data_IF_108920857522
#
_entry.id   IF_108920857522
#
_cell.length_a   1.000
_cell.length_b   1.000
_cell.length_c   1.000
_cell.angle_alpha   90.00
_cell.angle_beta   90.00
_cell.angle_gamma   90.00
#
_symmetry.space_group_name_H-M   'P 1'
#
loop_
_entity.id
_entity.type
_entity.pdbx_description
1 polymer ?
#
# COMPACT_ATOMS: atom_id res chain seq x y z
N UNK A 1 -15.23 -69.55 2.79
CA UNK A 1 -14.52 -68.71 1.86
C UNK A 1 -15.12 -66.73 1.66
N UNK A 2 -14.29 -65.57 2.05
CA UNK A 2 -14.62 -64.19 2.51
C UNK A 2 -13.83 -63.95 0.81
N UNK A 3 -14.89 -63.21 -0.12
CA UNK A 3 -14.33 -62.31 -0.87
C UNK A 3 -15.78 -61.94 -1.16
N UNK A 4 -15.99 -60.30 -1.82
CA UNK A 4 -15.54 -58.83 -1.36
C UNK A 4 -16.76 -58.02 -2.34
N UNK A 5 -17.32 -57.93 -1.21
CA UNK A 5 -18.50 -56.51 -1.45
C UNK A 5 -17.45 -55.42 -1.32
N UNK A 6 -17.10 -54.34 -2.31
CA UNK A 6 -16.61 -53.10 -2.26
C UNK A 6 -17.42 -52.34 -3.40
N UNK A 7 -18.27 -51.74 -3.49
CA UNK A 7 -18.94 -50.61 -3.94
C UNK A 7 -17.55 -49.56 -3.84
N UNK A 8 -17.30 -49.19 -4.73
CA UNK A 8 -16.60 -47.80 -4.56
C UNK A 8 -17.43 -46.71 -4.47
N UNK A 9 -17.08 -46.05 -3.23
CA UNK A 9 -17.60 -45.01 -3.12
C UNK A 9 -16.93 -43.91 -3.94
N UNK A 10 -17.63 -42.99 -4.81
CA UNK A 10 -17.36 -42.12 -5.56
C UNK A 10 -16.55 -40.90 -4.62
N UNK A 11 -14.99 -40.47 -4.69
CA UNK A 11 -14.90 -39.13 -3.77
C UNK A 11 -15.55 -38.26 -4.34
N UNK A 12 -16.58 -37.72 -3.48
CA UNK A 12 -17.20 -36.30 -3.18
C UNK A 12 -15.92 -35.67 -2.84
N UNK A 13 -14.97 -35.56 -3.92
CA UNK A 13 -13.79 -34.02 -3.60
C UNK A 13 -14.98 -32.94 -3.42
N UNK A 14 -14.89 -32.37 -2.67
CA UNK A 14 -15.12 -31.40 -2.27
C UNK A 14 -14.47 -30.18 -3.03
N UNK A 15 -15.16 -29.30 -4.13
CA UNK A 15 -14.40 -28.38 -4.80
C UNK A 15 -14.47 -26.90 -3.63
N UNK A 16 -13.40 -27.22 -3.19
CA UNK A 16 -12.68 -25.94 -2.59
C UNK A 16 -13.54 -24.69 -3.43
N UNK A 17 -14.35 -24.06 -2.98
CA UNK A 17 -14.58 -22.83 -3.74
C UNK A 17 -13.61 -21.57 -3.66
N UNK A 18 -12.38 -22.24 -4.68
CA UNK A 18 -11.55 -21.63 -5.62
C UNK A 18 -11.96 -20.04 -6.00
N UNK A 19 -11.85 -18.97 -5.17
CA UNK A 19 -12.44 -17.66 -5.44
C UNK A 19 -11.48 -17.34 -6.46
N UNK A 20 -11.38 -16.23 -6.96
CA UNK A 20 -11.03 -15.25 -8.07
C UNK A 20 -9.43 -15.42 -8.36
N UNK A 21 -8.73 -16.00 -9.27
CA UNK A 21 -7.59 -16.39 -9.45
C UNK A 21 -6.60 -14.74 -8.92
N UNK A 22 -5.75 -15.17 -7.68
CA UNK A 22 -5.25 -14.04 -7.52
C UNK A 22 -4.23 -12.87 -8.34
N UNK A 23 -4.62 -11.70 -8.11
CA UNK A 23 -3.24 -11.22 -9.02
C UNK A 23 -1.85 -11.55 -8.80
N UNK A 24 -1.07 -11.59 -10.12
CA UNK A 24 0.53 -11.96 -9.79
C UNK A 24 1.30 -11.56 -9.02
N UNK A 25 1.96 -11.31 -8.51
CA UNK A 25 2.75 -11.08 -7.37
C UNK A 25 3.93 -10.10 -8.49
N UNK A 26 4.00 -9.02 -8.49
CA UNK A 26 5.02 -8.29 -8.92
C UNK A 26 6.29 -8.02 -7.96
N UNK A 27 7.72 -8.40 -8.29
CA UNK A 27 8.43 -8.11 -7.82
C UNK A 27 9.31 -6.84 -8.68
N UNK A 28 9.93 -5.76 -8.03
CA UNK A 28 10.56 -4.83 -8.53
C UNK A 28 11.80 -5.75 -9.46
N UNK A 29 11.22 -5.14 -10.84
CA UNK A 29 12.67 -5.34 -11.87
C UNK A 29 13.88 -4.94 -11.19
N UNK A 30 14.95 -5.27 -12.23
CA UNK A 30 16.25 -4.71 -11.39
C UNK A 30 16.52 -3.04 -11.90
N UNK A 31 15.85 -2.69 -12.68
CA UNK A 31 15.93 -1.19 -12.78
C UNK A 31 15.19 -0.13 -11.48
N UNK A 32 14.13 -0.81 -11.15
CA UNK A 32 13.56 -0.37 -9.59
C UNK A 32 14.07 -0.71 -8.55
N UNK A 33 14.88 -1.37 -8.35
CA UNK A 33 15.99 -1.70 -6.87
C UNK A 33 16.26 -0.32 -6.06
N UNK A 34 15.35 0.51 -4.76
CA UNK A 34 15.30 1.16 -4.09
C UNK A 34 17.05 1.67 -3.68
N UNK A 35 17.92 2.48 -4.18
CA UNK A 35 19.84 2.84 -3.44
C UNK A 35 19.03 3.42 -1.93
N UNK A 36 19.29 2.69 -1.34
CA UNK A 36 19.41 2.85 0.30
C UNK A 36 20.22 3.57 0.46
N UNK A 37 21.32 4.27 0.06
CA UNK A 37 21.89 5.36 0.31
C UNK A 37 21.54 6.92 -0.06
N UNK A 38 20.42 6.79 -0.24
CA UNK A 38 19.93 7.68 -1.01
C UNK A 38 18.29 8.24 0.14
N UNK A 39 17.79 9.67 0.44
CA UNK A 39 16.12 9.73 0.57
C UNK A 39 15.14 10.21 -0.28
N UNK A 40 14.20 9.59 -0.56
CA UNK A 40 13.31 9.95 -0.80
C UNK A 40 12.23 10.78 -0.53
N UNK A 41 11.67 11.87 -1.00
CA UNK A 41 10.36 12.70 -0.82
C UNK A 41 9.27 12.33 -1.68
N UNK A 42 8.37 11.42 -1.16
CA UNK A 42 6.79 11.18 -1.84
C UNK A 42 6.19 12.29 -1.50
N UNK A 43 5.93 13.76 -2.76
CA UNK A 43 5.25 14.71 -2.62
C UNK A 43 4.19 14.90 -3.14
N UNK A 44 2.84 14.61 -2.52
CA UNK A 44 1.46 14.80 -2.99
C UNK A 44 1.16 16.08 -2.79
N UNK A 45 0.79 17.06 -3.75
CA UNK A 45 -0.40 17.85 -4.10
C UNK A 45 -1.74 17.43 -3.91
N UNK A 46 -2.33 18.07 -3.28
CA UNK A 46 -3.52 17.62 -3.24
C UNK A 46 -4.71 18.96 -3.27
N UNK A 47 -5.71 18.67 -3.25
CA UNK A 47 -6.85 19.96 -3.17
C UNK A 47 -6.75 20.74 -2.06
N UNK A 48 -6.03 19.99 -1.03
CA UNK A 48 -6.03 21.40 0.20
C UNK A 48 -4.37 21.78 0.66
N UNK A 49 -3.46 21.09 -0.17
CA UNK A 49 -2.27 21.42 -0.19
C UNK A 49 -1.41 20.53 -0.68
N UNK A 50 -0.05 20.95 -0.03
CA UNK A 50 0.85 19.80 -0.31
C UNK A 50 1.34 18.87 1.11
N UNK A 51 1.36 17.66 0.56
CA UNK A 51 1.88 16.92 1.87
C UNK A 51 3.46 15.95 1.35
N UNK A 52 4.25 16.19 2.07
CA UNK A 52 6.15 15.48 1.88
C UNK A 52 5.71 14.36 2.98
N UNK A 53 6.25 13.25 2.59
CA UNK A 53 6.17 12.24 3.24
C UNK A 53 7.62 11.62 2.52
N UNK A 54 8.49 11.23 3.79
CA UNK A 54 9.89 10.64 3.77
C UNK A 54 9.44 9.39 3.62
N UNK A 55 9.94 8.55 2.39
CA UNK A 55 10.13 6.91 2.63
C UNK A 55 11.21 6.75 3.00
N UNK A 56 11.03 4.92 3.41
CA UNK A 56 11.73 3.80 4.16
C UNK A 56 12.27 2.94 3.40
N UNK A 57 12.57 3.02 2.52
CA UNK A 57 13.28 2.26 1.50
C UNK A 57 14.06 0.72 2.45
N UNK A 58 14.83 0.88 3.57
CA UNK A 58 14.98 0.13 4.11
C UNK A 58 14.41 -1.09 5.26
N UNK A 59 12.97 -0.49 5.32
CA UNK A 59 12.32 -1.10 5.97
C UNK A 59 11.00 -1.87 4.79
N UNK A 60 11.16 -1.05 3.76
CA UNK A 60 9.80 -1.63 2.61
C UNK A 60 10.20 -0.86 1.40
N UNK A 61 11.77 -1.87 0.81
CA UNK A 61 11.83 -1.58 -0.32
C UNK A 61 10.85 -1.78 -1.80
N UNK A 62 9.87 -2.79 -1.47
CA UNK A 62 9.39 -3.56 -2.60
C UNK A 62 8.00 -2.53 -2.93
N UNK A 63 7.78 -1.90 -1.39
CA UNK A 63 6.53 -0.54 -1.41
C UNK A 63 7.03 0.36 -1.85
N UNK A 64 8.46 1.06 -1.44
CA UNK A 64 8.59 2.33 -2.34
C UNK A 64 8.88 2.08 -3.97
N UNK A 65 9.66 1.40 -3.99
CA UNK A 65 10.13 1.10 -5.58
C UNK A 65 8.70 0.68 -6.49
N UNK A 66 7.61 0.46 -5.37
CA UNK A 66 6.18 0.45 -6.45
C UNK A 66 6.00 2.15 -6.05
N UNK A 67 5.91 2.48 -4.90
CA UNK A 67 5.54 4.46 -4.73
C UNK A 67 6.22 4.93 -5.89
N UNK A 68 7.40 4.90 -6.60
CA UNK A 68 8.34 5.76 -7.27
C UNK A 68 8.25 5.20 -8.61
N UNK A 69 7.69 3.93 -9.16
CA UNK A 69 7.45 3.58 -10.39
C UNK A 69 5.87 4.03 -11.02
N UNK A 70 4.87 3.75 -9.50
CA UNK A 70 3.61 4.36 -9.64
C UNK A 70 3.48 5.97 -9.75
N UNK A 71 4.37 6.72 -9.06
CA UNK A 71 4.65 8.50 -9.55
C UNK A 71 5.47 8.83 -10.44
N UNK A 72 6.34 8.44 -11.29
CA UNK A 72 7.04 8.27 -12.31
C UNK A 72 5.64 8.20 -13.38
N UNK A 73 4.81 7.34 -13.52
CA UNK A 73 4.40 6.72 -14.71
C UNK A 73 2.82 7.48 -14.58
N UNK A 74 2.79 8.59 -13.43
CA UNK A 74 2.13 9.44 -13.41
C UNK A 74 0.30 8.79 -12.51
N UNK A 75 0.49 7.64 -12.36
CA UNK A 75 -0.51 6.90 -11.68
C UNK A 75 -1.28 7.26 -10.55
N UNK A 76 -1.01 7.90 -9.89
CA UNK A 76 -1.34 8.39 -8.93
C UNK A 76 -2.01 9.91 -9.09
N UNK A 77 -1.80 10.41 -10.40
CA UNK A 77 -2.01 12.06 -10.52
C UNK A 77 -4.40 11.56 -10.64
N UNK A 78 -4.67 12.54 -10.12
CA UNK A 78 -6.41 12.59 -10.14
C UNK A 78 -6.62 11.46 -8.81
N UNK A 79 -6.27 10.98 -8.32
CA UNK A 79 -6.48 9.91 -7.98
C UNK A 79 -7.30 10.36 -6.57
N UNK A 80 -8.46 9.83 -5.76
CA UNK A 80 -9.33 10.12 -4.65
C UNK A 80 -8.90 9.65 -3.28
N UNK A 81 -8.81 10.45 -2.17
CA UNK A 81 -9.00 9.69 -1.18
C UNK A 81 -10.18 9.44 -0.74
N UNK A 82 -10.48 8.09 -1.00
CA UNK A 82 -12.39 7.23 -1.51
C UNK A 82 -12.11 7.29 0.51
N UNK A 83 -11.24 6.73 1.29
CA UNK A 83 -11.93 6.59 2.57
C UNK A 83 -10.85 7.50 3.79
N UNK A 84 -12.29 7.99 4.39
CA UNK A 84 -11.33 8.99 5.48
C UNK A 84 -12.18 8.61 6.94
N UNK A 85 -11.57 8.39 8.00
CA UNK A 85 -12.11 7.88 9.28
C UNK A 85 -11.03 8.91 9.87
N UNK A 86 -11.73 10.10 10.88
CA UNK A 86 -11.83 11.03 11.58
C UNK A 86 -11.19 10.32 12.69
N UNK A 87 -9.78 11.16 12.98
CA UNK A 87 -8.82 10.32 14.04
C UNK A 87 -8.26 8.82 14.23
N UNK A 88 -8.49 8.68 12.68
CA UNK A 88 -7.75 7.35 12.04
C UNK A 88 -6.99 7.31 11.32
N UNK A 89 -7.61 7.61 9.77
CA UNK A 89 -6.95 7.70 8.57
C UNK A 89 -7.58 8.33 7.60
N UNK A 90 -6.46 8.96 6.72
CA UNK A 90 -7.03 8.93 5.53
C UNK A 90 -6.71 7.66 4.04
N UNK A 91 -7.04 7.40 3.34
CA UNK A 91 -6.69 6.53 2.36
C UNK A 91 -7.84 7.23 1.37
N UNK A 92 -6.15 6.47 0.56
CA UNK A 92 -6.34 7.01 -1.20
C UNK A 92 -5.42 6.10 -1.96
N UNK A 93 -4.82 6.00 -3.21
CA UNK A 93 -3.92 4.94 -4.18
C UNK A 93 -4.80 4.03 -4.81
N UNK A 94 -6.57 4.37 -4.91
CA UNK A 94 -7.19 3.29 -5.71
C UNK A 94 -7.20 4.05 -7.13
N UNK A 95 -5.90 4.29 -8.15
CA UNK A 95 -6.10 4.98 -9.75
C UNK A 95 -7.10 3.97 -10.49
N UNK A 96 -7.10 2.95 -10.65
CA UNK A 96 -8.04 2.07 -11.36
C UNK A 96 -9.46 2.49 -11.41
N UNK A 97 -10.03 2.18 -10.37
CA UNK A 97 -11.41 2.73 -9.81
C UNK A 97 -12.08 3.29 -9.07
N UNK A 98 -10.99 3.93 -8.51
CA UNK A 98 -11.20 5.32 -7.40
C UNK A 98 -12.42 5.00 -6.38
N UNK A 99 -12.74 3.38 -6.00
CA UNK A 99 -13.78 3.10 -4.91
C UNK A 99 -13.32 2.17 -4.15
N UNK A 100 -12.05 2.22 -4.05
CA UNK A 100 -11.40 1.42 -2.88
C UNK A 100 -11.16 0.51 -3.39
N UNK A 101 -11.89 -0.50 -4.28
CA UNK A 101 -11.20 -1.75 -5.04
C UNK A 101 -10.59 -2.02 -5.88
N UNK A 102 -9.98 -0.93 -6.42
CA UNK A 102 -8.69 -0.97 -7.49
C UNK A 102 -7.75 -1.12 -7.44
N UNK A 103 -6.82 -0.63 -8.20
CA UNK A 103 -5.08 -0.78 -8.26
C UNK A 103 -4.54 -1.50 -9.63
N UNK A 104 -3.52 -1.42 -9.32
CA UNK A 104 -2.60 -2.36 -10.29
C UNK A 104 -2.55 -3.80 -10.60
N UNK A 105 -2.67 -4.22 -11.95
CA UNK A 105 -3.10 -5.64 -12.08
C UNK A 105 -2.08 -6.45 -11.56
N UNK A 106 -1.42 -6.59 -10.83
CA UNK A 106 -0.57 -7.11 -10.11
C UNK A 106 -0.66 -6.51 -8.34
N UNK A 107 0.33 -7.44 -7.19
CA UNK A 107 0.19 -7.39 -5.96
C UNK A 107 1.96 -7.57 -5.59
N UNK A 108 1.86 -6.89 -4.76
CA UNK A 108 3.58 -6.66 -3.99
C UNK A 108 3.19 -7.24 -2.29
N UNK A 109 4.01 -7.94 -2.09
CA UNK A 109 4.43 -8.54 -0.70
C UNK A 109 4.02 -7.75 0.59
N UNK A 110 3.32 -8.20 1.42
CA UNK A 110 3.72 -7.69 2.95
C UNK A 110 4.97 -7.25 3.17
N UNK A 111 5.52 -5.73 3.66
CA UNK A 111 6.36 -5.95 4.20
C UNK A 111 6.28 -5.14 6.03
N UNK A 112 6.46 -6.17 6.69
CA UNK A 112 5.69 -6.13 8.26
C UNK A 112 6.40 -5.25 9.08
N UNK A 113 6.31 -4.08 9.33
CA UNK A 113 6.53 -3.00 10.54
C UNK A 113 6.96 -3.98 12.00
N UNK A 114 7.90 -3.80 12.32
CA UNK A 114 8.20 -3.45 13.47
C UNK A 114 8.37 -2.37 14.55
N UNK A 115 7.76 -1.49 14.12
CA UNK A 115 7.86 0.22 14.40
C UNK A 115 6.06 0.31 14.19
N UNK A 116 5.70 1.08 15.28
CA UNK A 116 4.45 1.08 15.75
C UNK A 116 4.02 2.09 14.66
N UNK A 117 2.66 2.25 14.02
CA UNK A 117 1.93 3.19 13.59
C UNK A 117 1.94 4.60 14.85
N UNK A 118 2.80 5.86 14.41
CA UNK A 118 1.96 7.11 15.04
C UNK A 118 1.35 7.38 13.96
N UNK A 119 1.39 8.87 14.53
CA UNK A 119 1.03 10.32 13.83
C UNK A 119 1.25 10.42 12.42
N UNK A 120 0.58 10.71 12.00
CA UNK A 120 1.67 11.02 10.44
C UNK A 120 2.66 9.44 9.58
N UNK A 121 2.50 8.34 10.12
CA UNK A 121 2.83 7.12 9.89
C UNK A 121 2.15 7.01 8.40
N UNK A 122 2.35 6.73 7.51
CA UNK A 122 2.52 6.11 6.16
C UNK A 122 2.23 4.13 5.78
N UNK A 123 0.96 4.34 5.50
CA UNK A 123 1.04 2.76 5.34
C UNK A 123 0.43 1.92 3.89
N UNK A 124 0.80 1.03 3.67
CA UNK A 124 0.40 0.36 2.57
C UNK A 124 -1.28 -0.48 2.91
N UNK A 125 -2.14 0.11 2.37
CA UNK A 125 -3.48 -0.58 2.42
C UNK A 125 -3.67 -2.19 1.83
N UNK A 126 -4.36 -3.20 2.60
CA UNK A 126 -4.37 -4.49 1.83
C UNK A 126 -5.36 -4.78 2.50
N UNK A 127 -5.77 -6.01 1.86
CA UNK A 127 -7.32 -6.95 1.93
C UNK A 127 -6.52 -8.44 2.38
N UNK A 128 -5.36 -8.37 3.31
CA UNK A 128 -5.08 -9.66 4.10
C UNK A 128 -3.11 -9.30 3.40
N UNK A 129 -2.99 -11.08 4.11
CA UNK A 129 -1.33 -10.42 3.49
C UNK A 129 -0.97 -11.09 2.30
N UNK A 130 -0.23 -10.12 2.23
CA UNK A 130 0.32 -9.95 0.25
C UNK A 130 -0.66 -9.53 -0.81
N UNK A 131 -1.53 -8.69 -0.34
CA UNK A 131 -2.42 -8.31 -0.98
C UNK A 131 -2.29 -6.72 -1.40
N UNK A 132 -1.53 -6.20 -1.17
CA UNK A 132 -0.97 -4.73 -1.05
C UNK A 132 -0.99 -4.40 -3.07
N UNK A 133 -0.85 -3.06 -3.30
CA UNK A 133 -0.72 -2.92 -4.33
C UNK A 133 -0.47 -1.68 -4.30
N UNK A 134 -1.39 -0.04 -4.94
CA UNK A 134 -1.06 1.17 -4.74
C UNK A 134 -1.85 1.60 -3.68
N UNK A 135 -2.38 1.02 -3.18
CA UNK A 135 -3.60 2.21 -2.04
C UNK A 135 -2.78 2.49 -0.71
N UNK A 136 -2.54 3.28 -0.44
CA UNK A 136 -2.41 3.63 0.95
C UNK A 136 -2.89 4.55 1.91
N UNK A 137 -2.70 4.79 3.29
CA UNK A 137 -3.10 4.84 3.91
C UNK A 137 -2.05 5.97 4.98
N UNK A 138 -2.12 7.50 5.28
CA UNK A 138 -1.92 8.04 6.66
C UNK A 138 -2.64 8.46 7.77
N UNK A 139 -2.27 7.68 8.67
CA UNK A 139 -2.69 8.16 9.94
C UNK A 139 -2.61 9.35 10.88
N UNK A 140 -3.84 9.68 11.68
CA UNK A 140 -4.36 11.20 12.26
C UNK A 140 -3.72 11.10 13.55
N UNK A 141 -3.38 9.40 13.98
CA UNK A 141 -3.27 9.35 15.89
C UNK A 141 -2.39 8.34 15.77
N UNK A 142 -1.33 7.72 16.70
CA UNK A 142 -1.19 6.52 16.66
C UNK A 142 -1.84 5.48 16.82
N UNK A 143 -1.99 4.04 16.23
CA UNK A 143 -2.81 3.25 15.67
C UNK A 143 -2.32 1.82 15.96
N UNK A 144 -2.09 1.28 17.13
CA UNK A 144 -1.35 0.13 17.21
C UNK A 144 -1.30 -1.62 17.07
N UNK A 145 -3.20 -1.02 16.41
CA UNK A 145 -3.51 -2.00 15.95
C UNK A 145 -3.49 -2.54 14.02
N UNK A 146 -2.39 -1.89 14.16
CA UNK A 146 -1.85 -2.01 12.39
C UNK A 146 -0.70 -2.20 12.65
N UNK A 147 0.26 -2.74 13.97
CA UNK A 147 1.62 -2.93 13.86
C UNK A 147 1.87 -4.07 13.88
N UNK A 148 2.84 -4.53 13.16
CA UNK A 148 3.38 -6.00 12.43
C UNK A 148 2.01 -6.79 11.57
N UNK A 149 0.90 -5.91 11.13
CA UNK A 149 -0.03 -6.01 10.06
C UNK A 149 0.03 -5.69 8.74
N UNK A 150 0.69 -4.43 8.56
CA UNK A 150 0.51 -3.44 7.52
C UNK A 150 2.09 -3.63 7.31
N UNK A 151 2.46 -3.20 6.14
CA UNK A 151 3.61 -2.39 5.78
C UNK A 151 3.47 -0.62 6.53
N UNK A 152 4.42 -0.04 7.07
CA UNK A 152 4.20 0.71 6.91
C UNK A 152 6.15 1.41 6.41
N UNK A 153 6.00 2.08 5.89
CA UNK A 153 6.72 2.68 4.25
C UNK A 153 7.70 3.83 4.38
N UNK A 154 6.68 4.83 5.17
CA UNK A 154 7.20 6.57 5.40
C UNK A 154 6.34 7.12 6.62
N UNK A 155 6.73 8.38 6.36
CA UNK A 155 6.07 9.21 7.51
C UNK A 155 5.94 10.52 7.45
N UNK A 156 4.83 11.37 7.07
CA UNK A 156 4.90 12.67 6.93
C UNK A 156 5.93 13.92 7.69
N UNK A 157 6.47 14.64 6.46
CA UNK A 157 7.47 15.78 7.41
C UNK A 157 7.33 16.66 6.76
N UNK A 158 5.91 17.12 6.39
CA UNK A 158 5.54 18.67 6.30
C UNK A 158 4.28 17.80 5.41
N UNK A 159 2.64 19.09 5.93
CA UNK A 159 1.92 19.15 5.49
C UNK A 159 0.70 18.25 6.37
N UNK A 160 1.39 17.81 7.90
CA UNK A 160 0.29 17.57 8.59
C UNK A 160 -0.78 17.73 8.63
N UNK A 161 -0.93 19.05 8.83
CA UNK A 161 -2.38 20.11 9.06
C UNK A 161 -3.09 19.97 7.45
N UNK A 162 -2.65 19.75 6.43
CA UNK A 162 -3.60 19.15 5.48
C UNK A 162 -3.62 18.09 5.79
N UNK A 163 -3.10 17.06 5.67
CA UNK A 163 -3.60 15.78 6.00
C UNK A 163 -4.82 15.95 7.28
N UNK A 164 -4.93 16.58 8.21
CA UNK A 164 -6.33 16.72 9.03
C UNK A 164 -7.10 17.63 8.33
N UNK A 165 -6.86 18.54 7.14
CA UNK A 165 -8.43 18.84 6.55
C UNK A 165 -8.76 17.93 5.10
N UNK A 166 -8.03 16.95 4.80
CA UNK A 166 -8.69 16.00 3.74
C UNK A 166 -10.15 15.26 4.38
N UNK A 167 -10.83 15.59 3.20
CA UNK A 167 -12.13 14.77 3.47
C UNK A 167 -12.47 14.08 2.41
N UNK A 168 -13.38 13.09 2.72
CA UNK A 168 -14.08 12.22 1.58
C UNK A 168 -13.97 12.53 0.05
N UNK A 169 -13.04 12.24 -1.09
CA UNK A 169 -13.58 12.98 -2.33
C UNK A 169 -12.15 13.76 -2.44
N UNK A 170 -11.40 14.50 -1.36
CA UNK A 170 -10.30 15.18 -1.60
C UNK A 170 -9.55 14.75 -3.04
N UNK A 171 -8.92 15.32 -3.25
CA UNK A 171 -7.93 14.48 -4.64
C UNK A 171 -6.72 14.71 -4.58
N UNK A 172 -5.49 14.00 -4.92
CA UNK A 172 -4.03 14.03 -5.37
C UNK A 172 -4.15 14.72 -6.50
N UNK A 173 -4.09 16.03 -6.63
CA UNK A 173 -3.99 16.74 -8.34
C UNK A 173 -2.88 16.17 -8.97
N UNK A 174 -1.20 15.93 -8.26
CA UNK A 174 -0.51 15.39 -9.02
C UNK A 174 1.11 14.68 -7.65
N UNK A 175 1.40 13.28 -8.28
CA UNK A 175 2.39 12.73 -7.08
C UNK A 175 3.87 13.01 -7.48
N UNK A 176 4.99 13.20 -7.01
CA UNK A 176 6.40 13.44 -7.58
C UNK A 176 7.32 12.43 -6.43
N UNK A 177 7.81 12.08 -7.16
CA UNK A 177 9.12 11.72 -6.12
C UNK A 177 10.42 12.68 -6.43
N UNK A 178 11.20 13.11 -5.06
CA UNK A 178 12.42 14.26 -4.92
C UNK A 178 13.24 13.42 -4.78
N UNK A 179 14.64 13.39 -5.04
CA UNK A 179 15.46 12.43 -4.24
C UNK A 179 17.00 13.02 -4.02
N UNK A 180 17.19 12.67 -2.86
CA UNK A 180 18.53 13.65 -2.33
C UNK A 180 19.58 12.69 -1.94
N UNK A 181 20.93 13.19 -2.25
CA UNK A 181 21.68 12.45 -2.06
C UNK A 181 22.04 12.77 -0.31
N UNK A 182 22.28 11.35 0.64
CA UNK A 182 22.68 11.41 1.95
C UNK A 182 22.28 10.05 2.43
N UNK A 183 23.28 9.68 3.24
CA UNK A 183 23.39 8.38 4.16
C UNK A 183 22.10 8.42 4.98
N UNK A 184 21.14 7.42 5.37
CA UNK A 184 20.08 8.01 5.93
C UNK A 184 20.66 7.35 7.18
N UNK A 185 20.28 8.36 8.52
CA UNK A 185 20.54 7.59 9.70
C UNK A 185 19.68 8.00 10.21
#
# INVERSE_FOLDING_TARGET
MISSVLKERGAAGGAEDAGPPRKPFRYPESDWETDTDRHYDWVLETSQGEIRIRLDPDSAPFTVSSILHLSETGQYDGVVFHRVVRNFVIQGGDFDRRDGFGGPPYRIPTEPSFSSFNRGSVGMASSGQDTEGSQFFITHTRTPHLDGLYTLFGEVVEGMEVVDRIRLGDVVISARVEVREGRGK
#
